data_IF_328521364589
#
_entry.id   IF_328521364589
#
_cell.length_a   1.000
_cell.length_b   1.000
_cell.length_c   1.000
_cell.angle_alpha   90.00
_cell.angle_beta   90.00
_cell.angle_gamma   90.00
#
_symmetry.space_group_name_H-M   'P 1'
#
loop_
_entity.id
_entity.type
_entity.pdbx_description
1 polymer ?
#
# COMPACT_ATOMS: atom_id res chain seq x y z
N UNK A 1 -3.78 -38.95 9.78
CA UNK A 1 -4.74 -37.49 9.87
C UNK A 1 -3.39 -36.56 9.53
N UNK A 2 -2.91 -36.67 8.31
CA UNK A 2 -1.45 -35.74 8.19
C UNK A 2 -1.34 -35.47 7.00
N UNK A 3 -1.93 -36.05 5.66
CA UNK A 3 -1.72 -35.67 4.47
C UNK A 3 -2.57 -34.70 4.06
N UNK A 4 -3.85 -34.60 4.37
CA UNK A 4 -4.90 -33.88 4.00
C UNK A 4 -4.54 -32.12 4.57
N UNK A 5 -3.88 -32.14 5.78
CA UNK A 5 -3.78 -30.89 6.36
C UNK A 5 -2.73 -30.22 5.87
N UNK A 6 -1.77 -31.00 5.27
CA UNK A 6 -0.90 -30.62 4.50
C UNK A 6 -1.46 -29.90 3.36
N UNK A 7 -2.07 -30.80 2.41
CA UNK A 7 -2.79 -30.20 1.21
C UNK A 7 -3.23 -28.73 1.22
N UNK A 8 -4.35 -28.98 3.00
CA UNK A 8 -5.11 -27.96 2.78
C UNK A 8 -4.33 -26.08 3.19
N UNK A 9 -3.23 -26.48 3.70
CA UNK A 9 -2.30 -25.53 3.55
C UNK A 9 -1.40 -25.28 2.92
N UNK A 10 -1.30 -25.62 1.53
CA UNK A 10 -0.41 -25.70 0.61
C UNK A 10 -1.87 -24.29 -0.36
N UNK A 11 -2.64 -25.07 -0.30
CA UNK A 11 -3.79 -24.76 -0.66
C UNK A 11 -4.10 -23.10 -0.40
N UNK A 12 -4.27 -22.74 1.12
CA UNK A 12 -4.31 -21.44 1.52
C UNK A 12 -3.00 -20.47 1.06
N UNK A 13 -1.90 -21.28 1.47
CA UNK A 13 -0.55 -20.54 0.46
C UNK A 13 -1.18 -20.02 -0.48
N UNK A 14 -1.29 -20.71 -1.60
CA UNK A 14 -1.48 -20.42 -3.10
C UNK A 14 -2.64 -19.30 -3.19
N UNK A 15 -3.88 -19.67 -2.29
CA UNK A 15 -4.67 -18.01 -2.42
C UNK A 15 -4.09 -17.17 -2.13
N UNK A 16 -3.03 -17.37 -0.94
CA UNK A 16 -2.50 -16.07 -0.66
C UNK A 16 -1.40 -15.38 -1.51
N UNK A 17 -0.80 -16.53 -1.60
CA UNK A 17 0.17 -15.48 -3.52
C UNK A 17 -0.71 -14.83 -4.65
N UNK A 18 -1.64 -15.65 -4.79
CA UNK A 18 -2.43 -15.34 -5.79
C UNK A 18 -3.12 -13.38 -5.47
N UNK A 19 -3.27 -13.47 -4.04
CA UNK A 19 -4.07 -11.92 -3.66
C UNK A 19 -2.58 -10.69 -3.40
N UNK A 20 -1.58 -11.64 -3.21
CA UNK A 20 -0.28 -10.72 -2.86
C UNK A 20 -0.22 -10.34 -4.49
N UNK A 21 0.11 -11.37 -5.42
CA UNK A 21 0.31 -10.37 -7.04
C UNK A 21 -0.79 -9.67 -7.30
N UNK A 22 -2.33 -9.63 -6.80
CA UNK A 22 -3.30 -8.49 -7.27
C UNK A 22 -2.79 -7.41 -6.60
N UNK A 23 -2.46 -7.55 -5.59
CA UNK A 23 -2.20 -6.38 -4.93
C UNK A 23 -0.79 -5.64 -5.45
N UNK A 24 0.35 -6.12 -5.77
CA UNK A 24 1.34 -5.80 -6.40
C UNK A 24 0.83 -4.98 -8.05
N UNK A 25 0.01 -5.95 -8.47
CA UNK A 25 -0.24 -5.00 -9.89
C UNK A 25 -0.99 -4.20 -10.04
N UNK A 26 -1.62 -3.64 -8.58
CA UNK A 26 -2.67 -2.68 -8.30
C UNK A 26 -2.24 -1.59 -7.95
N UNK A 27 -1.46 -1.76 -7.04
CA UNK A 27 -0.08 -0.12 -6.61
C UNK A 27 1.08 -0.36 -7.17
N UNK A 28 1.26 0.67 -8.03
CA UNK A 28 2.73 0.55 -8.26
C UNK A 28 3.51 0.99 -7.10
N UNK A 29 4.60 0.93 -7.52
CA UNK A 29 5.84 0.65 -6.44
C UNK A 29 6.14 2.55 -6.19
N UNK A 30 5.68 3.24 -7.02
CA UNK A 30 5.65 4.42 -6.47
C UNK A 30 4.19 5.64 -6.69
N UNK A 31 3.87 5.91 -5.97
CA UNK A 31 1.86 6.38 -6.30
C UNK A 31 2.15 7.87 -6.11
N UNK A 32 1.87 8.35 -6.56
CA UNK A 32 1.30 9.77 -7.00
C UNK A 32 0.16 10.41 -5.34
N UNK A 33 0.17 11.60 -5.14
CA UNK A 33 -0.49 12.19 -4.38
C UNK A 33 -1.83 12.39 -4.74
N UNK A 34 -1.91 12.52 -6.28
CA UNK A 34 -3.43 12.65 -6.69
C UNK A 34 -3.55 11.32 -6.67
N UNK A 35 -3.50 9.82 -6.58
CA UNK A 35 -4.13 9.02 -6.52
C UNK A 35 -4.81 8.48 -4.96
N UNK A 36 -3.90 8.97 -4.15
CA UNK A 36 -4.31 9.07 -2.78
C UNK A 36 -5.44 10.26 -2.66
N UNK A 37 -5.25 11.08 -3.03
CA UNK A 37 -6.50 12.40 -2.88
C UNK A 37 -7.80 11.98 -3.64
N UNK A 38 -7.82 11.45 -4.47
CA UNK A 38 -9.18 10.29 -5.47
C UNK A 38 -9.76 9.59 -4.92
N UNK A 39 -8.80 8.91 -4.33
CA UNK A 39 -9.62 7.49 -2.95
C UNK A 39 -9.91 7.82 -1.39
N UNK A 40 -9.23 8.93 -0.82
CA UNK A 40 -9.29 9.26 0.31
C UNK A 40 -10.62 10.36 0.86
N UNK A 41 -11.21 11.35 -0.12
CA UNK A 41 -11.49 12.19 -0.50
C UNK A 41 -10.79 13.85 0.42
N UNK A 42 -9.57 13.25 0.86
CA UNK A 42 -8.68 14.41 1.08
C UNK A 42 -8.63 15.65 0.10
N UNK A 43 -8.60 16.60 0.56
CA UNK A 43 -7.93 17.66 0.10
C UNK A 43 -6.18 17.18 -0.47
N UNK A 44 -5.63 17.50 -1.53
CA UNK A 44 -4.69 17.72 -1.54
C UNK A 44 -3.46 18.35 -0.32
N UNK A 45 -3.57 19.16 0.12
CA UNK A 45 -3.13 20.27 1.09
C UNK A 45 -3.19 18.86 2.55
N UNK A 46 -4.66 18.44 2.60
CA UNK A 46 -4.33 17.63 4.03
C UNK A 46 -3.57 16.27 3.52
N UNK A 47 -4.04 15.56 2.15
CA UNK A 47 -2.79 14.42 2.47
C UNK A 47 -1.32 15.41 2.36
N UNK A 48 -1.04 15.92 1.68
CA UNK A 48 0.30 16.68 2.22
C UNK A 48 0.71 16.78 3.30
N UNK A 49 -0.22 17.30 4.11
CA UNK A 49 -0.01 17.82 5.82
C UNK A 49 0.02 16.96 6.42
N UNK A 50 -0.63 15.42 6.59
CA UNK A 50 -0.71 14.16 7.22
C UNK A 50 0.69 13.50 6.84
N UNK A 51 1.31 13.70 5.39
CA UNK A 51 2.58 13.06 4.84
C UNK A 51 4.04 13.89 5.84
N UNK A 52 3.64 14.95 5.83
CA UNK A 52 4.78 15.65 6.55
C UNK A 52 5.01 15.40 8.24
N UNK A 53 3.53 14.98 8.61
CA UNK A 53 3.49 14.86 10.31
C UNK A 53 3.62 13.75 10.63
N UNK A 54 3.67 12.44 9.70
CA UNK A 54 3.85 11.27 10.01
C UNK A 54 4.45 10.30 9.41
N UNK A 55 5.44 10.63 8.84
CA UNK A 55 6.29 9.89 7.23
C UNK A 55 7.62 10.76 6.61
N UNK A 56 8.55 10.31 6.91
CA UNK A 56 9.77 10.65 6.69
C UNK A 56 10.19 11.04 4.91
N UNK A 57 10.78 12.16 4.52
CA UNK A 57 10.71 12.75 3.27
C UNK A 57 11.62 11.87 2.70
N UNK A 58 11.83 11.68 1.57
CA UNK A 58 13.01 11.07 0.69
C UNK A 58 13.00 9.09 0.70
N UNK A 59 12.61 8.94 2.13
CA UNK A 59 12.51 7.39 2.59
C UNK A 59 10.78 7.00 1.94
N UNK A 60 9.79 7.83 2.70
CA UNK A 60 8.56 7.31 2.41
C UNK A 60 7.83 8.26 1.48
N UNK A 61 8.49 9.43 0.99
CA UNK A 61 8.02 9.95 0.41
C UNK A 61 8.73 11.26 -0.68
N UNK A 62 8.33 11.43 -1.58
CA UNK A 62 9.92 12.42 -2.20
C UNK A 62 8.65 13.05 -3.43
N UNK A 63 9.97 14.77 -3.82
CA UNK A 63 8.98 15.42 -4.87
C UNK A 63 10.22 14.84 -6.36
N UNK A 64 9.38 14.77 -6.92
CA UNK A 64 9.89 14.14 -8.44
C UNK A 64 9.26 15.06 -9.75
N UNK A 65 10.03 16.27 -10.51
CA UNK A 65 9.05 16.66 -11.48
C UNK A 65 8.15 17.72 -10.87
N UNK A 66 8.63 18.47 -10.35
CA UNK A 66 6.89 18.63 -9.10
C UNK A 66 6.31 18.04 -8.56
N UNK A 67 6.40 16.82 -8.86
CA UNK A 67 4.91 16.08 -8.23
C UNK A 67 5.85 15.68 -6.74
N UNK A 68 4.71 15.32 -6.14
CA UNK A 68 4.43 14.69 -4.45
C UNK A 68 4.51 12.60 -4.84
N UNK A 69 5.51 12.21 -4.93
CA UNK A 69 5.35 10.45 -4.97
C UNK A 69 5.20 9.89 -3.64
N UNK A 70 4.70 8.77 -3.36
CA UNK A 70 5.22 8.18 -1.91
C UNK A 70 5.34 6.62 -2.54
N UNK A 71 5.79 5.98 -1.40
CA UNK A 71 6.16 4.28 -1.62
C UNK A 71 4.69 3.60 -1.33
N UNK A 72 4.30 2.94 -1.94
CA UNK A 72 3.12 1.92 -1.96
C UNK A 72 2.70 1.57 -0.52
N UNK A 73 4.12 1.49 0.56
CA UNK A 73 3.56 1.09 2.03
C UNK A 73 2.86 2.27 2.70
N UNK A 74 3.34 3.51 2.03
CA UNK A 74 2.76 5.01 2.63
C UNK A 74 1.27 5.00 2.04
N UNK A 75 1.33 4.69 1.31
CA UNK A 75 -0.23 4.78 0.18
C UNK A 75 -1.44 4.20 0.69
N UNK A 76 -1.10 2.69 0.90
CA UNK A 76 -1.88 1.64 1.55
C UNK A 76 -1.98 1.87 3.07
N UNK A 77 -1.17 2.51 3.93
CA UNK A 77 -1.96 3.04 5.52
C UNK A 77 -2.33 4.30 4.97
N UNK A 78 -2.34 5.73 4.00
CA UNK A 78 -3.00 6.53 3.55
C UNK A 78 -4.90 6.26 3.18
N UNK A 79 -4.59 5.43 2.94
CA UNK A 79 -5.72 4.54 2.26
C UNK A 79 -6.56 4.10 3.85
N UNK A 80 -6.22 3.88 4.34
CA UNK A 80 -6.52 3.10 5.46
C UNK A 80 -6.66 1.48 5.11
N UNK A 81 -6.06 1.00 4.45
CA UNK A 81 -6.19 -0.29 4.42
C UNK A 81 -4.98 -0.53 5.07
N UNK A 82 -5.69 -1.30 6.39
CA UNK A 82 -4.71 -1.66 7.40
C UNK A 82 -4.79 -2.98 7.57
N UNK A 83 -3.06 -3.15 7.02
CA UNK A 83 -2.46 -4.58 6.96
C UNK A 83 -2.32 -5.07 8.40
N UNK A 84 -3.49 -5.28 9.37
CA UNK A 84 -3.14 -5.49 10.90
C UNK A 84 -2.33 -6.58 10.34
N UNK A 85 -1.10 -7.05 11.43
CA UNK A 85 -0.30 -8.05 11.29
C UNK A 85 0.85 -8.61 10.60
N UNK A 86 1.86 -8.20 10.71
CA UNK A 86 3.14 -8.47 10.32
C UNK A 86 4.15 -7.88 11.94
#
# INVERSE_FOLDING_TARGET
>A
MSANHSMELLEIKNLLLEQKALLDALFPNKISISFVVERTGLSRQGVRKKLIENYDIEDDFWKENGKIFMTKKVALQMLNINIRGV
#
